data_IF_515359461822
#
_entry.id   IF_515359461822
#
_cell.length_a   1.000
_cell.length_b   1.000
_cell.length_c   1.000
_cell.angle_alpha   90.00
_cell.angle_beta   90.00
_cell.angle_gamma   90.00
#
_symmetry.space_group_name_H-M   'P 1'
#
loop_
_entity.id
_entity.type
_entity.pdbx_description
1 polymer ?
#
# COMPACT_ATOMS: atom_id res chain seq x y z
N UNK A 1 4.94 -5.41 -23.30
CA UNK A 1 4.88 -4.76 -22.43
C UNK A 1 3.93 -5.13 -21.50
N UNK A 2 4.15 -5.61 -20.15
CA UNK A 2 3.46 -6.01 -19.66
C UNK A 2 3.68 -4.68 -18.46
N UNK A 3 2.42 -4.10 -18.40
CA UNK A 3 2.07 -2.91 -17.32
C UNK A 3 2.05 -3.42 -15.88
N UNK A 4 2.89 -2.92 -15.30
CA UNK A 4 2.78 -3.04 -14.26
C UNK A 4 2.14 -2.32 -13.27
N UNK A 5 0.78 -2.92 -13.03
CA UNK A 5 -0.59 -1.77 -12.39
C UNK A 5 -0.17 -2.27 -11.08
N UNK A 6 0.29 -1.00 -10.47
CA UNK A 6 0.29 -0.77 -8.72
C UNK A 6 -0.71 -0.16 -8.17
N UNK A 7 -1.88 -1.14 -7.31
CA UNK A 7 -2.47 -0.70 -7.01
C UNK A 7 -2.23 0.39 -6.14
N UNK A 8 -3.10 1.63 -5.78
CA UNK A 8 -3.10 2.91 -5.55
C UNK A 8 -4.06 2.89 -4.47
N UNK A 9 -3.92 3.28 -3.22
CA UNK A 9 -4.85 4.01 -2.01
C UNK A 9 -4.74 5.00 -1.84
N UNK A 10 -5.58 6.20 -2.21
CA UNK A 10 -6.30 7.67 -2.21
C UNK A 10 -7.01 7.44 -0.97
N UNK A 11 -6.58 8.19 -0.01
CA UNK A 11 -7.18 8.55 1.39
C UNK A 11 -7.60 10.03 1.06
N UNK A 12 -8.81 10.35 2.20
CA UNK A 12 -9.96 11.43 1.72
C UNK A 12 -8.79 12.83 1.98
N UNK A 13 -7.65 12.89 3.07
CA UNK A 13 -6.98 14.14 3.40
C UNK A 13 -5.83 14.35 1.66
N UNK A 14 -5.84 13.23 0.78
CA UNK A 14 -5.13 13.16 -0.44
C UNK A 14 -3.95 12.35 -0.09
N UNK A 15 -3.62 12.13 0.88
CA UNK A 15 -2.53 11.15 1.01
C UNK A 15 -3.02 9.68 -0.01
N UNK A 16 -1.61 9.42 0.13
CA UNK A 16 -1.58 8.16 -1.41
C UNK A 16 -0.33 6.92 -1.22
N UNK A 17 -0.30 6.10 -1.45
CA UNK A 17 0.40 5.16 -1.31
C UNK A 17 -0.06 4.03 -2.20
N UNK A 18 0.75 2.75 -2.50
CA UNK A 18 0.95 1.27 -3.53
C UNK A 18 0.48 0.42 -2.11
N UNK A 19 -0.24 -0.48 -2.17
CA UNK A 19 -0.48 -1.68 -1.40
C UNK A 19 -0.51 -2.98 -1.89
N UNK A 20 0.78 -3.92 -1.72
CA UNK A 20 0.44 -5.25 -2.89
C UNK A 20 0.73 -6.06 -1.87
N UNK A 21 0.33 -7.18 -1.92
CA UNK A 21 0.85 -8.47 -1.42
C UNK A 21 0.58 -9.70 -2.80
N UNK A 22 1.52 -10.86 -2.49
CA UNK A 22 1.40 -11.82 -3.68
C UNK A 22 3.11 -12.42 -3.50
N UNK A 23 2.89 -13.29 -4.42
CA UNK A 23 4.43 -14.19 -4.12
C UNK A 23 5.49 -13.99 -4.16
N UNK A 24 5.93 -12.75 -4.82
CA UNK A 24 6.89 -12.20 -5.21
C UNK A 24 7.34 -10.96 -4.71
N UNK A 25 5.89 -10.00 -3.63
CA UNK A 25 6.21 -9.00 -3.18
C UNK A 25 6.63 -9.33 -1.81
N UNK A 26 6.56 -8.19 -1.58
CA UNK A 26 6.95 -8.49 0.64
C UNK A 26 6.15 -8.46 1.11
N UNK A 27 5.12 -9.67 1.51
CA UNK A 27 3.53 -10.00 2.09
C UNK A 27 3.89 -11.45 2.98
N UNK A 28 3.02 -11.61 3.91
CA UNK A 28 2.67 -12.85 4.23
C UNK A 28 1.22 -13.32 4.27
N UNK A 29 0.53 -14.22 4.02
CA UNK A 29 1.90 -15.35 3.26
C UNK A 29 2.62 -14.46 1.59
N UNK A 30 3.54 -15.01 1.53
CA UNK A 30 3.95 -14.85 0.13
C UNK A 30 2.96 -16.20 -1.21
N UNK A 31 1.78 -15.93 -1.27
CA UNK A 31 1.43 -16.73 -1.94
C UNK A 31 -0.11 -16.13 -2.67
N UNK A 32 -0.62 -16.17 -3.80
CA UNK A 32 -2.53 -16.08 -3.93
C UNK A 32 -3.40 -16.13 -3.15
N UNK A 33 -3.69 -15.60 -2.12
CA UNK A 33 -4.65 -15.88 -1.17
C UNK A 33 -5.69 -14.81 -0.53
N UNK A 34 -6.64 -15.05 -0.45
CA UNK A 34 -8.07 -14.19 0.13
C UNK A 34 -7.52 -13.59 1.52
N UNK A 35 -6.73 -13.50 2.12
CA UNK A 35 -6.20 -12.83 3.17
C UNK A 35 -4.63 -13.05 3.78
N UNK A 36 -4.32 -11.77 3.95
CA UNK A 36 -2.29 -11.56 3.96
C UNK A 36 -2.55 -10.90 5.50
N UNK A 37 -1.59 -11.31 6.55
CA UNK A 37 -1.57 -10.81 7.92
C UNK A 37 -0.35 -9.23 7.50
N UNK A 38 0.33 -9.44 6.50
CA UNK A 38 1.37 -8.32 6.35
C UNK A 38 1.31 -8.15 4.76
N UNK A 39 1.53 -7.00 4.14
CA UNK A 39 1.62 -6.55 2.80
C UNK A 39 2.95 -5.74 2.41
N UNK A 40 2.90 -5.62 1.47
CA UNK A 40 4.15 -4.05 0.55
C UNK A 40 3.15 -2.61 0.55
N UNK A 41 4.29 -1.57 0.96
CA UNK A 41 3.59 -0.86 0.77
C UNK A 41 4.70 0.20 -0.13
N UNK A 42 4.33 0.89 -0.45
CA UNK A 42 5.66 1.50 -1.67
C UNK A 42 4.89 3.33 -2.19
N UNK A 43 6.16 4.36 -1.68
CA UNK A 43 5.96 5.70 -2.73
C UNK A 43 4.65 6.28 -2.19
N UNK A 44 4.73 6.13 -0.49
CA UNK A 44 3.83 7.28 0.00
C UNK A 44 3.88 9.22 -0.55
N UNK A 45 3.19 9.25 -0.62
CA UNK A 45 3.08 10.80 -1.11
C UNK A 45 3.65 11.79 0.19
N UNK A 46 3.47 11.57 1.53
CA UNK A 46 4.14 12.33 2.33
C UNK A 46 4.73 11.44 2.93
N UNK A 47 5.81 11.72 4.20
CA UNK A 47 6.11 10.59 4.87
C UNK A 47 5.31 10.57 6.20
N UNK A 48 5.02 9.00 6.27
CA UNK A 48 4.48 8.65 7.66
C UNK A 48 4.72 7.94 8.23
N UNK A 49 4.76 8.44 9.49
CA UNK A 49 5.94 8.13 10.82
C UNK A 49 5.50 6.23 11.01
N UNK A 50 4.27 6.39 10.82
CA UNK A 50 3.60 4.57 11.35
C UNK A 50 4.70 3.89 10.83
N UNK A 51 5.05 4.31 9.24
CA UNK A 51 5.67 3.29 8.47
C UNK A 51 7.09 3.27 8.45
N UNK A 52 7.81 4.52 9.25
CA UNK A 52 9.19 4.77 8.63
C UNK A 52 10.08 3.59 9.17
N UNK A 53 9.68 3.00 10.14
CA UNK A 53 10.40 1.42 10.87
C UNK A 53 10.49 0.28 9.68
N UNK A 54 9.48 -0.04 8.90
CA UNK A 54 9.09 -0.54 7.46
C UNK A 54 10.24 -0.15 6.70
N UNK A 55 10.58 0.62 6.12
CA UNK A 55 11.33 1.35 4.97
C UNK A 55 12.44 0.99 4.66
N UNK A 56 12.38 0.20 3.40
CA UNK A 56 13.72 0.02 2.63
C UNK A 56 14.87 1.22 2.33
N UNK A 57 15.01 1.86 2.30
CA UNK A 57 15.93 3.17 2.36
C UNK A 57 15.38 4.52 3.37
N UNK A 58 15.89 4.20 4.64
CA UNK A 58 15.45 5.32 5.49
C UNK A 58 16.09 6.53 5.06
N UNK A 59 16.59 7.13 3.78
CA UNK A 59 16.77 8.33 3.75
C UNK A 59 15.70 9.00 2.64
N UNK A 60 14.77 8.26 2.13
CA UNK A 60 14.03 8.30 1.16
C UNK A 60 12.81 7.79 1.50
N UNK A 61 11.94 8.26 2.46
CA UNK A 61 10.83 7.83 2.66
C UNK A 61 9.81 7.37 2.00
N UNK A 62 9.66 8.84 0.94
CA UNK A 62 8.18 9.06 -0.10
C UNK A 62 8.68 7.85 -1.30
N UNK A 63 10.08 7.95 -1.30
CA UNK A 63 10.58 7.34 -2.64
C UNK A 63 11.10 5.28 -2.41
N UNK A 64 10.61 5.13 -1.56
CA UNK A 64 10.89 3.49 -1.15
C UNK A 64 10.11 2.48 -0.72
N UNK A 65 10.11 1.34 -0.84
CA UNK A 65 8.98 0.56 -0.14
C UNK A 65 8.98 0.01 1.29
N UNK A 66 8.28 -0.69 1.64
CA UNK A 66 7.86 -0.73 3.32
C UNK A 66 7.41 -2.25 3.10
N UNK A 67 8.47 -2.75 3.22
CA UNK A 67 8.21 -4.60 3.11
C UNK A 67 7.38 -5.00 4.62
N UNK A 68 6.87 -6.11 4.50
CA UNK A 68 5.99 -7.04 5.17
C UNK A 68 5.29 -5.52 6.64
N UNK A 69 4.73 -4.72 6.22
CA UNK A 69 4.03 -4.16 6.49
C UNK A 69 2.78 -4.96 7.45
N UNK A 70 2.57 -5.06 8.80
CA UNK A 70 1.28 -5.34 9.49
C UNK A 70 0.03 -4.74 8.70
N UNK A 71 -0.74 -5.77 8.28
CA UNK A 71 -2.28 -5.05 7.75
C UNK A 71 -2.84 -3.87 8.92
N UNK A 72 -2.61 -4.38 10.09
CA UNK A 72 -3.06 -3.56 10.77
C UNK A 72 -2.87 -2.30 11.12
N UNK A 73 -1.76 -2.09 11.15
CA UNK A 73 -0.15 -0.28 10.72
C UNK A 73 -0.79 -0.10 9.33
N UNK A 74 -1.33 -0.56 8.39
CA UNK A 74 -1.68 -0.49 7.25
C UNK A 74 -3.16 0.92 7.15
N UNK A 75 -3.81 -0.42 7.92
CA UNK A 75 -5.43 0.28 8.69
C UNK A 75 -5.02 1.55 9.16
N UNK A 76 -4.58 1.25 10.22
CA UNK A 76 -3.89 2.77 11.60
C UNK A 76 -3.82 4.00 10.48
N UNK A 77 -2.40 3.79 9.07
CA UNK A 77 -2.76 4.71 8.37
C UNK A 77 -3.68 5.31 7.70
N UNK A 78 -4.08 4.31 7.25
CA UNK A 78 -6.29 5.02 6.12
C UNK A 78 -6.62 5.57 7.41
N UNK A 79 -7.01 5.16 8.37
CA UNK A 79 -7.85 5.87 9.45
C UNK A 79 -7.08 7.27 9.81
N UNK A 80 -6.14 7.35 10.08
CA UNK A 80 -5.26 8.17 10.21
C UNK A 80 -5.50 9.90 9.31
N UNK A 81 -5.80 9.09 7.90
CA UNK A 81 -6.17 9.86 6.75
C UNK A 81 -7.21 9.84 6.08
N UNK A 82 -7.71 9.84 7.22
CA UNK A 82 -9.48 10.29 6.95
C UNK A 82 -10.29 8.86 6.26
N UNK A 83 -9.76 7.90 6.30
CA UNK A 83 -10.17 6.81 5.09
C UNK A 83 -9.96 6.92 3.73
N UNK A 84 -10.24 5.91 2.88
CA UNK A 84 -10.21 5.13 1.71
C UNK A 84 -11.36 6.47 1.14
N UNK A 85 -10.80 7.48 0.09
CA UNK A 85 -11.68 8.06 -1.05
C UNK A 85 -12.01 7.18 -2.30
N UNK A 86 -13.08 6.17 -1.40
CA UNK A 86 -13.87 5.79 -2.58
C UNK A 86 -14.33 6.52 -4.12
N UNK A 87 -14.52 7.10 -4.00
CA UNK A 87 -14.04 8.14 -5.59
C UNK A 87 -12.96 8.09 -6.34
N UNK A 88 -12.83 7.67 -5.76
CA UNK A 88 -10.87 7.69 -6.48
C UNK A 88 -10.89 5.91 -6.55
N UNK A 89 -11.70 5.36 -6.09
CA UNK A 89 -11.25 3.30 -6.53
C UNK A 89 -11.61 3.89 -7.55
N UNK A 90 -10.18 3.18 -9.33
CA UNK A 90 -11.07 3.02 -10.17
C UNK A 90 -11.16 1.24 -10.34
N UNK A 91 -12.57 1.37 -10.25
CA UNK A 91 -13.16 0.12 -10.01
C UNK A 91 -12.49 -0.54 -11.59
N UNK A 92 -11.86 -1.93 -11.34
CA UNK A 92 -11.50 -3.00 -11.82
C UNK A 92 -12.73 -3.24 -13.07
N UNK A 93 -13.60 -2.69 -12.98
CA UNK A 93 -15.09 -3.14 -13.91
C UNK A 93 -14.76 -2.63 -15.26
N UNK A 94 -14.05 -3.11 -15.79
CA UNK A 94 -14.27 -3.65 -17.52
C UNK A 94 -12.85 -4.26 -17.87
N UNK A 95 -13.74 -5.78 -17.43
CA UNK A 95 -13.97 -6.35 -19.06
C UNK A 95 -14.88 -7.50 -18.71
N UNK A 96 -16.08 -7.94 -19.62
CA UNK A 96 -16.98 -8.85 -19.38
C UNK A 96 -16.23 -9.89 -20.14
#
# INVERSE_FOLDING_TARGET
MTSSYNPHVICKDGFKMSVQAGQSLYSSPKDVVGHYEEAEVGYPSTEESLLTTYAEDNENLCGTVYGYVPCSIIDEVIEKHGGIDESKIEALSNEK
#
